data_IF_309566296572
#
_entry.id   IF_309566296572
#
_cell.length_a   1.000
_cell.length_b   1.000
_cell.length_c   1.000
_cell.angle_alpha   90.00
_cell.angle_beta   90.00
_cell.angle_gamma   90.00
#
_symmetry.space_group_name_H-M   'P 1'
#
loop_
_entity.id
_entity.type
_entity.pdbx_description
1 polymer ?
#
# COMPACT_ATOMS: atom_id res chain seq x y z
N UNK A 1 18.08 11.47 -25.12
CA UNK A 1 16.20 11.62 -25.26
C UNK A 1 15.59 10.85 -24.51
N UNK A 2 16.12 10.92 -22.71
CA UNK A 2 15.14 9.68 -22.05
C UNK A 2 13.76 10.26 -22.16
N UNK A 3 12.93 8.40 -22.61
CA UNK A 3 11.56 8.54 -22.11
C UNK A 3 11.66 8.66 -20.77
N UNK A 4 10.80 9.86 -20.19
CA UNK A 4 10.38 9.68 -19.33
C UNK A 4 8.79 9.02 -18.81
N UNK A 5 9.23 7.77 -18.57
CA UNK A 5 8.05 6.93 -18.44
C UNK A 5 7.25 7.44 -17.22
N UNK A 6 6.23 8.22 -17.08
CA UNK A 6 6.41 8.88 -16.26
C UNK A 6 4.28 9.07 -15.97
N UNK A 7 3.82 8.19 -16.79
CA UNK A 7 2.45 8.62 -17.13
C UNK A 7 1.86 7.19 -16.32
N UNK A 8 1.74 7.15 -15.11
CA UNK A 8 0.76 5.98 -14.21
C UNK A 8 -0.56 6.83 -14.76
N UNK A 9 -1.22 5.57 -15.68
CA UNK A 9 -2.41 5.46 -16.40
C UNK A 9 -3.50 6.08 -15.57
N UNK A 10 -4.17 7.63 -15.92
CA UNK A 10 -5.90 7.86 -15.37
C UNK A 10 -6.79 6.63 -15.33
N UNK A 11 -6.76 5.38 -14.79
CA UNK A 11 -7.33 4.12 -14.61
C UNK A 11 -7.21 2.97 -13.58
N UNK A 12 -8.05 2.53 -13.18
CA UNK A 12 -7.44 1.78 -12.24
C UNK A 12 -6.29 0.56 -12.41
N UNK A 13 -5.46 0.37 -11.46
CA UNK A 13 -4.17 -0.61 -11.65
C UNK A 13 -4.46 -1.58 -10.64
N UNK A 14 -4.40 -3.13 -11.23
CA UNK A 14 -3.86 -4.14 -10.41
C UNK A 14 -2.28 -3.78 -10.02
N UNK A 15 -2.57 -3.91 -8.34
CA UNK A 15 -0.98 -3.97 -8.03
C UNK A 15 -0.95 -5.05 -7.15
N UNK A 16 0.25 -5.12 -6.88
CA UNK A 16 0.62 -6.01 -5.62
C UNK A 16 0.97 -5.23 -3.96
N UNK A 17 -0.08 -5.80 -3.19
CA UNK A 17 0.44 -5.15 -1.76
C UNK A 17 0.21 -6.22 -0.72
N UNK A 18 0.79 -6.03 0.58
CA UNK A 18 0.91 -6.80 2.18
C UNK A 18 -0.35 -6.56 2.53
N UNK A 19 -0.73 -7.54 2.46
CA UNK A 19 -2.48 -7.53 3.34
C UNK A 19 -2.46 -8.27 4.75
N UNK A 20 -2.99 -7.19 5.79
CA UNK A 20 -3.15 -8.11 7.07
C UNK A 20 -4.86 -8.27 7.21
N UNK A 21 -5.55 -9.44 6.82
CA UNK A 21 -6.86 -9.75 6.77
C UNK A 21 -7.36 -9.63 8.46
N UNK A 22 -6.50 -10.01 9.60
CA UNK A 22 -6.78 -9.39 11.22
C UNK A 22 -5.84 -10.15 11.94
N UNK A 23 -6.07 -10.03 12.83
CA UNK A 23 -5.33 -10.44 14.34
C UNK A 23 -4.99 -11.81 14.69
N UNK A 24 -3.68 -12.12 14.41
CA UNK A 24 -2.75 -13.20 14.05
C UNK A 24 -2.82 -14.07 12.98
N UNK A 25 -3.27 -13.45 11.75
CA UNK A 25 -3.16 -13.92 10.67
C UNK A 25 -2.44 -13.76 9.91
N UNK A 26 -1.68 -14.37 9.31
CA UNK A 26 -0.10 -13.97 8.54
C UNK A 26 -0.38 -12.84 7.43
N UNK A 27 0.28 -11.72 7.57
CA UNK A 27 0.45 -10.89 6.54
C UNK A 27 0.96 -11.45 4.95
N UNK A 28 0.01 -11.48 3.87
CA UNK A 28 -0.33 -11.82 2.24
C UNK A 28 -0.12 -10.92 1.75
N UNK A 29 0.97 -11.64 0.51
CA UNK A 29 1.00 -10.13 -0.98
C UNK A 29 -0.13 -10.46 -1.94
N UNK A 30 -0.76 -9.77 -2.25
CA UNK A 30 -2.13 -10.12 -2.83
C UNK A 30 -2.03 -9.00 -3.86
N UNK A 31 -2.62 -9.48 -4.97
CA UNK A 31 -2.92 -8.04 -6.10
C UNK A 31 -4.39 -7.56 -5.07
N UNK A 32 -4.42 -6.07 -5.66
CA UNK A 32 -5.91 -5.07 -5.35
C UNK A 32 -5.77 -4.42 -6.52
N UNK A 33 -6.95 -4.03 -6.32
CA UNK A 33 -7.28 -2.78 -7.72
C UNK A 33 -7.35 -1.36 -6.86
N UNK A 34 -6.25 -0.34 -7.64
CA UNK A 34 -5.86 1.42 -7.07
C UNK A 34 -6.80 2.05 -8.19
N UNK A 35 -7.88 2.58 -7.71
CA UNK A 35 -8.44 3.51 -8.35
C UNK A 35 -7.68 4.41 -9.18
N UNK A 36 -7.98 5.07 -9.96
CA UNK A 36 -7.39 6.59 -9.77
C UNK A 36 -7.94 7.79 -9.31
N UNK A 37 -6.58 9.17 -8.98
CA UNK A 37 -6.88 9.72 -7.84
C UNK A 37 -7.98 10.91 -8.37
N UNK A 38 -8.46 11.34 -7.12
CA UNK A 38 -9.40 12.18 -7.29
C UNK A 38 -8.79 13.57 -6.83
N UNK A 39 -9.71 14.84 -7.05
CA UNK A 39 -9.40 15.86 -7.04
C UNK A 39 -8.90 16.01 -5.22
N UNK A 40 -7.54 16.86 -5.19
CA UNK A 40 -6.68 16.55 -3.94
C UNK A 40 -6.50 15.33 -3.34
N UNK A 41 -5.92 13.98 -4.27
CA UNK A 41 -5.13 13.19 -3.83
C UNK A 41 -4.25 12.66 -4.86
N UNK A 42 -3.21 12.05 -4.15
CA UNK A 42 -1.83 12.18 -5.45
C UNK A 42 -2.11 10.02 -5.21
N UNK A 43 -1.74 9.63 -6.65
CA UNK A 43 -1.49 8.54 -6.50
C UNK A 43 0.02 8.41 -6.95
N UNK A 44 0.84 7.42 -5.98
CA UNK A 44 2.37 7.29 -5.90
C UNK A 44 2.82 5.61 -6.55
N UNK A 45 3.80 5.69 -7.17
CA UNK A 45 4.12 4.38 -7.79
C UNK A 45 5.36 4.13 -6.45
N UNK A 46 5.36 3.53 -5.57
CA UNK A 46 6.17 3.13 -4.36
C UNK A 46 7.78 2.40 -4.96
N UNK A 47 8.81 2.96 -4.63
CA UNK A 47 9.87 1.91 -5.22
C UNK A 47 10.19 1.03 -4.22
N UNK A 48 10.14 1.59 -2.97
CA UNK A 48 10.81 0.83 -1.76
C UNK A 48 10.20 1.30 -0.71
N UNK A 49 9.66 0.30 0.12
CA UNK A 49 9.41 -0.13 1.59
C UNK A 49 10.46 -0.22 2.67
N UNK A 50 10.19 0.21 3.74
CA UNK A 50 11.12 -0.46 5.10
C UNK A 50 9.79 -0.82 6.12
N UNK A 51 10.06 -1.42 6.81
CA UNK A 51 9.25 -2.01 8.11
C UNK A 51 10.02 -1.55 9.22
N UNK A 52 8.98 -0.82 9.75
CA UNK A 52 9.02 -0.40 10.83
C UNK A 52 8.24 -1.08 12.51
N UNK A 53 8.40 -1.00 13.48
CA UNK A 53 7.66 -1.48 14.59
C UNK A 53 6.92 -1.41 14.80
N UNK A 54 5.92 -0.30 14.17
CA UNK A 54 4.84 0.56 14.72
C UNK A 54 4.05 -0.65 13.59
N UNK A 55 4.77 -1.13 12.59
CA UNK A 55 3.70 -2.20 11.21
C UNK A 55 3.14 -3.49 11.90
N UNK A 56 4.16 -4.05 12.97
CA UNK A 56 3.78 -5.18 13.89
C UNK A 56 2.74 -4.94 14.94
N UNK A 57 2.88 -3.95 15.24
CA UNK A 57 2.05 -3.20 16.07
C UNK A 57 0.46 -3.17 15.62
N UNK A 58 0.33 -2.56 14.38
CA UNK A 58 -0.84 -2.49 13.84
C UNK A 58 -1.09 -3.83 13.14
N UNK A 59 -0.73 -4.73 12.65
CA UNK A 59 -1.01 -6.00 12.29
C UNK A 59 -1.53 -6.77 13.46
N UNK A 60 -0.95 -6.39 14.82
CA UNK A 60 -1.70 -6.85 16.40
C UNK A 60 -2.86 -6.50 16.56
N UNK A 61 -3.78 -5.37 15.83
CA UNK A 61 -4.86 -4.52 16.32
C UNK A 61 -5.03 -3.53 17.48
N UNK A 62 -3.70 -2.63 17.42
CA UNK A 62 -3.52 -1.39 18.04
C UNK A 62 -2.80 -0.56 16.77
N UNK A 63 -3.32 0.59 17.06
CA UNK A 63 -4.81 1.27 18.25
C UNK A 63 -5.59 1.01 18.46
N UNK A 64 -5.93 0.73 16.73
CA UNK A 64 -7.38 0.23 16.46
C UNK A 64 -7.50 -1.09 15.62
N UNK A 65 -8.53 -2.40 15.79
CA UNK A 65 -8.33 -3.29 14.99
C UNK A 65 -8.71 -3.19 13.67
N UNK A 66 -8.82 -2.55 12.87
CA UNK A 66 -9.08 -2.27 11.56
C UNK A 66 -8.81 -3.07 10.52
N UNK A 67 -9.38 -4.20 9.90
CA UNK A 67 -8.99 -4.73 8.90
C UNK A 67 -9.66 -5.68 7.85
N UNK A 68 -9.86 -5.37 6.76
CA UNK A 68 -8.30 -5.71 6.03
C UNK A 68 -7.87 -4.39 5.79
N UNK A 69 -6.41 -4.61 6.26
CA UNK A 69 -5.52 -3.20 5.95
C UNK A 69 -4.27 -3.70 5.57
N UNK A 70 -3.77 -3.03 4.44
CA UNK A 70 -2.51 -2.43 4.06
C UNK A 70 -1.72 -1.58 4.70
N UNK A 71 -0.48 -2.77 5.18
CA UNK A 71 0.27 -1.87 6.18
C UNK A 71 1.75 -0.85 5.39
N UNK A 72 2.53 -0.37 5.78
CA UNK A 72 3.19 0.37 5.63
C UNK A 72 3.32 1.97 5.85
N UNK A 73 4.46 2.37 6.16
CA UNK A 73 4.17 3.92 6.62
C UNK A 73 5.70 4.60 6.16
N UNK A 74 6.81 3.78 5.93
CA UNK A 74 7.61 4.52 5.68
C UNK A 74 8.44 3.55 4.39
N UNK A 75 8.32 4.63 3.15
CA UNK A 75 8.58 4.13 1.51
C UNK A 75 8.97 5.61 1.12
N UNK A 76 9.23 5.38 -0.44
CA UNK A 76 9.82 6.37 -1.49
C UNK A 76 9.08 5.77 -2.78
N UNK A 77 8.90 6.89 -3.35
CA UNK A 77 8.06 6.78 -4.68
C UNK A 77 8.08 8.16 -5.47
#
# INVERSE_FOLDING_TARGET
MARLCFTIPNASLSVSAAICWGVGEPIKVEEIEVDPPKAGEVRIKILCASLCHSDIICASGYPLPLFPRVLGHEGVG
#
